data_IF_657074683108
#
_entry.id   IF_657074683108
#
_cell.length_a   1.000
_cell.length_b   1.000
_cell.length_c   1.000
_cell.angle_alpha   90.00
_cell.angle_beta   90.00
_cell.angle_gamma   90.00
#
_symmetry.space_group_name_H-M   'P 1'
#
loop_
_entity.id
_entity.type
_entity.pdbx_description
1 polymer ?
#
# COMPACT_ATOMS: atom_id res chain seq x y z
N UNK A 1 -30.84 32.89 7.00
CA UNK A 1 -30.34 31.56 6.64
C UNK A 1 -29.38 31.31 5.87
N UNK A 2 -27.94 31.83 5.99
CA UNK A 2 -27.06 31.82 4.94
C UNK A 2 -25.61 31.31 5.34
N UNK A 3 -26.17 30.30 5.87
CA UNK A 3 -24.95 29.50 6.36
C UNK A 3 -24.57 27.87 5.92
N UNK A 4 -25.47 27.62 4.56
CA UNK A 4 -25.58 26.25 3.93
C UNK A 4 -24.26 26.44 2.65
N UNK A 5 -23.91 27.50 2.50
CA UNK A 5 -22.40 27.77 1.22
C UNK A 5 -21.37 27.15 1.85
N UNK A 6 -21.55 27.69 3.20
CA UNK A 6 -19.91 27.56 4.15
C UNK A 6 -19.94 26.12 4.80
N UNK A 7 -20.88 25.29 4.87
CA UNK A 7 -21.08 23.90 5.44
C UNK A 7 -20.82 22.75 3.95
N UNK A 8 -20.75 23.38 2.99
CA UNK A 8 -20.65 22.63 1.65
C UNK A 8 -19.10 22.91 1.62
N UNK A 9 -18.56 23.85 1.36
CA UNK A 9 -17.28 24.02 1.21
C UNK A 9 -16.36 23.43 2.18
N UNK A 10 -16.58 23.54 3.27
CA UNK A 10 -15.90 22.77 4.90
C UNK A 10 -15.95 21.22 4.63
N UNK A 11 -16.50 20.38 4.05
CA UNK A 11 -17.29 19.18 3.67
C UNK A 11 -16.30 18.84 2.42
N UNK A 12 -15.67 19.44 1.59
CA UNK A 12 -15.23 19.41 0.61
C UNK A 12 -13.45 19.50 0.68
N UNK A 13 -13.40 19.77 1.74
CA UNK A 13 -11.94 19.81 2.04
C UNK A 13 -11.01 18.62 3.16
N UNK A 14 -12.03 17.91 3.42
CA UNK A 14 -11.97 16.72 4.21
C UNK A 14 -11.36 15.51 3.00
N UNK A 15 -11.33 15.66 1.79
CA UNK A 15 -11.16 14.54 0.91
C UNK A 15 -9.80 14.81 0.99
N UNK A 16 -9.24 13.67 1.77
CA UNK A 16 -7.72 13.27 1.79
C UNK A 16 -7.58 12.92 -0.41
N UNK A 17 -5.84 13.53 -0.36
CA UNK A 17 -5.49 13.50 -1.70
C UNK A 17 -5.38 11.94 -1.72
N UNK A 18 -6.05 11.51 -2.63
CA UNK A 18 -5.33 10.00 -2.66
C UNK A 18 -5.54 10.00 -4.65
N UNK A 19 -4.16 9.39 -5.16
CA UNK A 19 -3.82 9.73 -6.11
C UNK A 19 -3.82 7.91 -6.38
N UNK A 20 -4.26 7.22 -7.14
CA UNK A 20 -4.64 5.87 -7.74
C UNK A 20 -4.50 5.91 -9.16
N UNK A 21 -3.77 4.97 -9.56
CA UNK A 21 -3.01 4.28 -10.83
C UNK A 21 -3.80 2.59 -11.03
N UNK A 22 -4.42 2.58 -11.61
CA UNK A 22 -4.57 0.65 -11.73
C UNK A 22 -4.84 0.07 -12.82
N UNK A 23 -4.42 -1.05 -13.63
CA UNK A 23 -4.12 -1.34 -14.54
C UNK A 23 -5.06 -2.68 -14.33
N UNK A 24 -6.38 -2.57 -14.82
CA UNK A 24 -7.73 -3.45 -15.08
C UNK A 24 -7.09 -4.53 -15.53
N UNK A 25 -7.98 -5.81 -14.96
CA UNK A 25 -7.85 -7.32 -15.05
C UNK A 25 -6.04 -7.70 -15.49
N UNK A 26 -5.05 -7.14 -14.22
CA UNK A 26 -3.97 -7.09 -14.54
C UNK A 26 -3.25 -8.51 -13.56
N UNK A 27 -4.45 -8.23 -12.14
CA UNK A 27 -4.10 -9.20 -11.21
C UNK A 27 -4.75 -10.56 -10.95
N UNK A 28 -3.70 -11.72 -11.46
CA UNK A 28 -4.05 -13.17 -11.51
C UNK A 28 -4.40 -13.73 -10.04
N UNK A 29 -5.27 -14.02 -9.34
CA UNK A 29 -5.03 -15.00 -8.01
C UNK A 29 -4.78 -16.15 -7.69
N UNK A 30 -4.10 -16.60 -8.73
CA UNK A 30 -3.54 -17.60 -9.20
C UNK A 30 -2.41 -17.97 -8.04
N UNK A 31 -1.59 -16.62 -8.57
CA UNK A 31 -0.36 -16.49 -8.88
C UNK A 31 0.56 -16.00 -7.51
N UNK A 32 1.48 -16.07 -7.46
CA UNK A 32 2.07 -16.00 -5.97
C UNK A 32 2.24 -14.67 -5.82
N UNK A 33 2.20 -13.95 -4.41
CA UNK A 33 2.32 -12.29 -4.81
C UNK A 33 3.26 -12.07 -3.28
N UNK A 34 4.98 -11.74 -3.84
CA UNK A 34 5.60 -11.23 -2.65
C UNK A 34 5.45 -9.83 -2.15
N UNK A 35 5.49 -9.97 -0.46
CA UNK A 35 5.07 -8.72 0.07
C UNK A 35 6.37 -8.56 1.35
N UNK A 36 6.64 -7.06 0.91
CA UNK A 36 7.96 -7.13 1.72
C UNK A 36 7.69 -6.91 3.71
N UNK A 37 8.41 -8.08 4.51
CA UNK A 37 8.33 -8.51 5.60
C UNK A 37 8.68 -6.82 6.30
N UNK A 38 7.69 -6.41 7.33
CA UNK A 38 7.53 -5.64 8.29
C UNK A 38 6.60 -4.48 8.53
N UNK A 39 6.84 -3.73 9.53
CA UNK A 39 5.89 -2.39 10.11
C UNK A 39 4.38 -2.67 10.37
N UNK A 40 4.07 -2.30 12.02
CA UNK A 40 3.05 -2.64 11.80
C UNK A 40 2.08 -1.18 11.11
N UNK A 41 0.73 -1.92 11.38
CA UNK A 41 -0.09 -1.12 10.48
C UNK A 41 -0.48 -1.11 9.09
N UNK A 42 -0.33 -0.30 8.35
CA UNK A 42 -0.67 -0.25 6.49
C UNK A 42 -0.01 -2.00 6.00
N UNK A 43 1.27 -1.90 6.05
CA UNK A 43 2.00 -3.15 5.71
C UNK A 43 0.90 -4.60 5.89
N UNK A 44 0.67 -4.51 7.10
CA UNK A 44 0.20 -6.03 7.84
C UNK A 44 -0.86 -6.23 7.32
N UNK A 45 -1.55 -4.90 7.60
CA UNK A 45 -3.41 -4.94 6.84
C UNK A 45 -3.75 -5.10 5.53
N UNK A 46 -2.73 -4.65 4.58
CA UNK A 46 -2.78 -4.54 3.31
C UNK A 46 -2.19 -6.45 3.23
N UNK A 47 -1.05 -6.90 3.60
CA UNK A 47 -1.02 -8.21 3.75
C UNK A 47 -2.47 -9.36 3.69
N UNK A 48 -3.11 -9.05 5.28
CA UNK A 48 -3.78 -9.45 5.56
C UNK A 48 -5.10 -9.41 4.43
N UNK A 49 -5.33 -8.39 4.33
CA UNK A 49 -6.65 -8.17 3.40
C UNK A 49 -6.62 -8.81 2.00
N UNK A 50 -5.40 -8.66 1.71
CA UNK A 50 -4.96 -10.11 0.08
C UNK A 50 -5.06 -11.41 0.80
N UNK A 51 -4.95 -11.73 1.73
CA UNK A 51 -4.91 -13.31 2.40
C UNK A 51 -6.04 -13.80 2.85
N UNK A 52 -7.00 -12.66 3.42
CA UNK A 52 -8.52 -12.82 3.51
C UNK A 52 -8.96 -13.28 2.00
N UNK A 53 -8.91 -12.16 1.00
CA UNK A 53 -9.37 -12.63 -0.83
C UNK A 53 -9.07 -13.91 -0.99
N UNK A 54 -8.11 -14.40 -0.70
CA UNK A 54 -7.55 -15.90 -0.78
C UNK A 54 -6.34 -15.88 -1.80
N UNK A 55 -5.45 -14.44 -1.78
CA UNK A 55 -4.17 -14.71 -2.45
C UNK A 55 -3.13 -15.53 -1.81
N UNK A 56 -2.85 -16.13 -2.72
CA UNK A 56 -1.23 -16.81 -2.16
C UNK A 56 0.11 -15.57 -1.72
N UNK A 57 -0.14 -15.09 -0.45
CA UNK A 57 1.18 -14.41 0.19
C UNK A 57 2.29 -14.47 0.96
N UNK A 58 3.52 -14.44 -0.10
CA UNK A 58 4.56 -15.07 0.28
C UNK A 58 5.27 -13.76 1.49
N UNK A 59 5.49 -13.74 2.51
CA UNK A 59 6.25 -12.92 3.31
C UNK A 59 7.70 -12.71 3.70
N UNK A 60 8.55 -12.28 2.30
CA UNK A 60 9.72 -11.88 2.64
C UNK A 60 10.57 -11.66 4.07
N UNK A 61 11.66 -12.88 4.17
CA UNK A 61 12.61 -11.95 4.68
C UNK A 61 13.31 -11.09 4.64
N UNK A 62 13.33 -9.66 5.01
CA UNK A 62 14.66 -9.22 4.80
C UNK A 62 15.41 -9.52 5.41
N UNK A 63 16.52 -9.79 4.61
CA UNK A 63 17.85 -10.12 5.02
C UNK A 63 18.72 -9.07 4.46
N UNK A 64 19.03 -8.73 6.27
CA UNK A 64 20.02 -7.49 6.06
C UNK A 64 21.40 -8.25 5.85
N UNK A 65 21.54 -8.79 4.50
CA UNK A 65 22.86 -8.69 3.91
C UNK A 65 23.91 -7.28 4.20
N UNK A 66 24.30 -7.44 5.41
CA UNK A 66 25.37 -6.65 5.84
C UNK A 66 26.82 -7.28 5.29
N UNK A 67 26.59 -7.53 3.63
CA UNK A 67 27.65 -7.59 2.97
C UNK A 67 28.25 -6.48 2.33
N UNK A 68 29.00 -5.36 3.60
CA UNK A 68 29.36 -4.36 2.57
C UNK A 68 30.43 -4.53 1.73
N UNK A 69 30.01 -5.07 0.48
CA UNK A 69 30.85 -4.15 -0.73
C UNK A 69 31.21 -2.93 -1.07
N UNK A 70 31.70 -3.02 -0.57
CA UNK A 70 32.21 -1.08 -0.69
C UNK A 70 32.74 -1.04 -2.15
N UNK A 71 31.64 -0.56 -2.78
CA UNK A 71 31.84 -0.61 -4.11
C UNK A 71 31.27 1.17 -4.71
N UNK A 72 32.22 2.04 -4.21
CA UNK A 72 31.72 3.11 -4.92
C UNK A 72 30.52 4.38 -4.67
N UNK A 73 30.26 4.68 -3.35
CA UNK A 73 29.72 6.03 -3.39
C UNK A 73 27.71 5.93 -3.23
N UNK A 74 27.84 4.68 -3.56
CA UNK A 74 25.77 4.67 -3.20
C UNK A 74 25.58 3.91 -1.90
N UNK A 75 25.08 5.10 -1.08
CA UNK A 75 24.53 4.58 0.19
C UNK A 75 23.17 3.84 0.18
N UNK A 76 23.23 2.51 0.69
CA UNK A 76 21.55 1.95 0.81
C UNK A 76 20.79 1.25 -0.37
N UNK A 77 21.56 0.18 -1.03
CA UNK A 77 21.03 -0.39 -1.91
C UNK A 77 20.17 -1.81 -0.62
N UNK A 78 19.25 -1.11 -0.14
CA UNK A 78 18.67 -2.41 0.63
C UNK A 78 18.31 -3.51 -0.64
N UNK A 79 19.11 -4.86 -0.83
CA UNK A 79 18.66 -5.47 -1.91
C UNK A 79 17.27 -6.89 -1.29
N UNK A 80 16.26 -6.50 -1.13
CA UNK A 80 15.23 -7.35 -0.82
C UNK A 80 15.31 -8.67 -1.79
N UNK A 81 15.87 -10.06 -1.86
CA UNK A 81 15.76 -10.93 -2.92
C UNK A 81 14.08 -11.53 -2.68
N UNK A 82 13.45 -10.82 -3.99
CA UNK A 82 12.40 -11.91 -4.41
C UNK A 82 12.36 -12.92 -4.70
N UNK A 83 11.83 -14.06 -3.82
CA UNK A 83 11.97 -15.44 -4.45
C UNK A 83 11.46 -15.44 -5.59
N UNK A 84 12.04 -16.10 -6.68
CA UNK A 84 12.03 -16.53 -8.19
C UNK A 84 10.41 -16.82 -8.47
N UNK A 85 10.08 -17.29 -7.89
CA UNK A 85 8.57 -18.07 -8.32
C UNK A 85 7.63 -16.68 -7.69
N UNK A 86 7.77 -15.95 -7.30
CA UNK A 86 6.60 -14.74 -6.82
C UNK A 86 6.54 -13.77 -7.88
N UNK A 87 5.23 -13.69 -9.02
CA UNK A 87 4.68 -13.37 -10.25
C UNK A 87 4.30 -11.51 -9.62
N UNK A 88 4.25 -11.22 -8.69
CA UNK A 88 3.91 -9.98 -8.25
C UNK A 88 4.71 -9.70 -6.79
N UNK A 89 4.63 -8.56 -6.75
CA UNK A 89 5.70 -8.06 -5.61
C UNK A 89 4.55 -6.60 -5.35
N UNK A 90 4.37 -7.01 -3.88
CA UNK A 90 3.81 -5.30 -2.95
C UNK A 90 4.85 -4.85 -2.37
N UNK A 91 4.93 -3.29 -2.36
CA UNK A 91 5.69 -2.51 -1.90
C UNK A 91 4.79 -1.82 -0.94
N UNK A 92 4.85 -1.30 0.34
CA UNK A 92 4.50 -0.29 0.87
C UNK A 92 5.11 0.35 1.40
N UNK A 93 5.47 1.68 1.50
CA UNK A 93 5.99 2.92 2.21
C UNK A 93 4.96 3.24 2.91
N UNK A 94 5.77 3.39 4.15
CA UNK A 94 4.52 4.38 5.51
C UNK A 94 5.35 5.43 5.62
N UNK A 95 4.45 6.81 6.30
CA UNK A 95 5.26 7.86 6.91
C UNK A 95 4.47 7.41 8.22
N UNK A 96 5.31 8.03 9.17
CA UNK A 96 4.93 8.31 10.36
C UNK A 96 4.35 10.00 10.56
N UNK A 97 2.87 9.86 10.79
CA UNK A 97 2.75 11.04 11.01
C UNK A 97 2.12 11.43 12.47
N UNK A 98 2.62 12.66 13.38
CA UNK A 98 2.18 13.31 14.27
C UNK A 98 0.71 13.11 14.50
N UNK A 99 0.51 13.86 13.25
CA UNK A 99 -1.45 14.53 13.42
C UNK A 99 -2.06 13.14 13.15
N UNK A 100 -3.16 13.01 13.91
CA UNK A 100 -4.18 11.73 14.51
C UNK A 100 -5.51 12.87 14.45
N UNK A 101 -6.42 12.43 13.40
CA UNK A 101 -7.26 13.38 13.52
C UNK A 101 -8.56 12.44 14.23
N UNK A 102 -9.38 13.14 15.04
CA UNK A 102 -9.94 12.97 15.92
C UNK A 102 -11.55 11.61 15.37
N UNK A 103 -11.41 12.00 14.01
CA UNK A 103 -12.71 11.17 13.43
C UNK A 103 -12.14 9.80 12.69
N UNK A 104 -10.72 9.75 13.05
CA UNK A 104 -10.45 8.34 12.60
C UNK A 104 -10.35 7.41 14.05
N UNK A 105 -11.24 7.56 15.03
CA UNK A 105 -11.56 6.96 16.36
C UNK A 105 -11.85 5.44 15.83
N UNK A 106 -13.48 6.14 15.51
CA UNK A 106 -14.28 5.95 14.88
C UNK A 106 -13.88 5.07 13.92
N UNK A 107 -12.94 5.07 12.64
CA UNK A 107 -12.91 4.20 11.41
C UNK A 107 -11.43 3.74 11.57
N UNK A 108 -10.67 3.05 12.45
CA UNK A 108 -9.67 2.11 12.34
C UNK A 108 -8.89 3.02 13.65
N UNK A 109 -9.02 3.68 13.94
CA UNK A 109 -8.00 4.28 15.04
C UNK A 109 -6.79 5.19 14.05
N UNK A 110 -5.92 4.81 13.30
CA UNK A 110 -4.90 5.09 12.96
C UNK A 110 -4.77 5.87 11.43
N UNK A 111 -4.46 6.64 11.37
CA UNK A 111 -3.87 7.54 10.58
C UNK A 111 -3.15 7.18 9.43
N UNK A 112 -2.52 6.85 8.18
CA UNK A 112 -1.82 6.82 7.83
C UNK A 112 -1.33 7.70 6.42
N UNK A 113 -0.31 7.96 6.39
CA UNK A 113 0.60 8.08 5.06
C UNK A 113 1.13 7.32 4.59
N UNK A 114 0.82 7.51 3.02
CA UNK A 114 1.07 6.43 2.63
C UNK A 114 1.61 5.73 0.83
N UNK A 115 2.80 5.10 0.29
CA UNK A 115 2.57 4.56 -0.75
C UNK A 115 2.53 3.18 -0.81
N UNK A 116 1.70 2.83 -2.02
CA UNK A 116 1.71 1.77 -2.57
C UNK A 116 1.97 1.10 -3.46
N UNK A 117 2.54 0.34 -3.95
CA UNK A 117 2.51 -0.20 -5.60
C UNK A 117 2.34 -1.68 -5.44
N UNK A 118 2.16 -2.40 -6.75
CA UNK A 118 1.75 -3.93 -7.17
C UNK A 118 2.21 -3.82 -8.30
N UNK A 119 3.98 -4.58 -8.46
CA UNK A 119 4.64 -4.54 -10.35
C UNK A 119 4.75 -6.27 -9.89
N UNK A 120 4.52 -6.21 -11.57
CA UNK A 120 4.64 -7.68 -12.11
C UNK A 120 6.65 -7.31 -12.18
N UNK A 121 6.28 -8.96 -11.72
CA UNK A 121 8.16 -9.39 -12.11
C UNK A 121 8.70 -9.68 -13.26
N UNK A 122 8.13 -10.31 -13.84
CA UNK A 122 8.32 -10.91 -15.50
C UNK A 122 8.61 -9.65 -16.31
N UNK A 123 7.19 -8.16 -16.35
CA UNK A 123 7.37 -7.23 -17.22
C UNK A 123 8.27 -6.20 -16.88
N UNK A 124 8.53 -6.52 -14.96
CA UNK A 124 8.96 -4.87 -14.20
C UNK A 124 7.33 -4.04 -14.63
N UNK A 125 6.34 -4.04 -15.02
CA UNK A 125 5.91 -3.05 -14.78
C UNK A 125 4.95 -2.94 -13.95
N UNK A 126 4.94 -1.45 -13.40
CA UNK A 126 3.86 -1.03 -12.49
C UNK A 126 2.52 -1.60 -12.61
N UNK A 127 1.51 -2.11 -12.04
CA UNK A 127 0.22 -2.74 -12.42
C UNK A 127 -0.89 -2.20 -11.56
N UNK A 128 -0.47 -1.40 -10.64
CA UNK A 128 -1.33 -0.32 -9.02
C UNK A 128 0.43 0.40 -8.70
N UNK A 129 -0.72 1.50 -8.39
CA UNK A 129 -0.13 2.80 -7.72
C UNK A 129 -1.23 3.11 -6.63
N UNK A 130 -0.66 3.35 -5.78
CA UNK A 130 -1.54 4.61 -4.82
C UNK A 130 -0.98 4.98 -3.67
N UNK A 131 -1.03 6.13 -3.93
CA UNK A 131 -0.77 6.96 -3.08
C UNK A 131 -1.72 7.98 -1.94
N UNK A 132 -1.50 8.25 -0.83
CA UNK A 132 -2.71 9.14 -0.10
C UNK A 132 -2.52 9.07 1.15
N UNK A 133 -3.49 9.53 1.97
CA UNK A 133 -3.37 9.78 3.17
C UNK A 133 -5.17 9.55 3.59
N UNK A 134 -4.89 8.89 4.75
CA UNK A 134 -6.50 8.60 5.16
C UNK A 134 -6.61 7.55 6.53
N UNK A 135 -7.87 7.19 7.26
CA UNK A 135 -7.91 6.55 7.92
C UNK A 135 -7.89 5.23 8.06
N UNK A 136 -7.69 4.49 8.67
CA UNK A 136 -7.21 3.00 8.53
C UNK A 136 -8.75 2.07 7.54
N UNK A 137 -9.68 2.15 8.59
CA UNK A 137 -10.49 1.82 7.79
C UNK A 137 -10.88 1.94 6.51
N UNK A 138 -11.10 3.18 6.07
CA UNK A 138 -11.15 3.81 4.85
C UNK A 138 -10.34 3.25 3.74
N UNK A 139 -9.48 3.72 4.08
CA UNK A 139 -8.05 3.25 3.12
C UNK A 139 -8.37 1.83 2.91
N UNK A 140 -8.70 0.94 3.79
CA UNK A 140 -8.47 -0.79 3.72
C UNK A 140 -9.84 -0.97 2.22
N UNK A 141 -10.98 -0.16 3.03
CA UNK A 141 -11.74 -0.25 1.79
C UNK A 141 -11.73 0.16 0.95
N UNK A 142 -11.17 1.14 0.37
CA UNK A 142 -10.52 1.79 -1.00
C UNK A 142 -9.72 1.02 -1.48
N UNK A 143 -8.86 0.44 -0.93
CA UNK A 143 -7.91 -0.91 -0.94
C UNK A 143 -8.58 -2.15 -2.06
N UNK A 144 -9.11 -2.25 -1.21
CA UNK A 144 -10.59 -3.69 -1.60
C UNK A 144 -11.01 -3.15 -2.63
N UNK A 145 -11.56 -2.26 -3.03
CA UNK A 145 -12.31 -1.56 -4.67
C UNK A 145 -11.11 -1.70 -5.43
N UNK A 146 -9.81 -1.35 -5.51
CA UNK A 146 -8.66 -1.12 -5.95
C UNK A 146 -8.39 -2.68 -6.46
N UNK A 147 -8.28 -3.56 -5.87
CA UNK A 147 -8.12 -5.18 -5.65
C UNK A 147 -9.23 -5.44 -6.64
N UNK A 148 -10.67 -5.05 -6.33
CA UNK A 148 -11.71 -5.92 -7.27
C UNK A 148 -12.02 -5.20 -9.02
N UNK A 149 -10.92 -4.03 -9.37
CA UNK A 149 -10.70 -3.74 -10.27
C UNK A 149 -9.62 -4.61 -11.04
N UNK A 150 -8.92 -5.16 -10.95
CA UNK A 150 -7.35 -5.53 -10.61
C UNK A 150 -7.55 -7.16 -11.29
N UNK A 151 -8.74 -7.92 -10.51
CA UNK A 151 -8.84 -9.44 -10.48
C UNK A 151 -9.18 -9.43 -11.78
N UNK A 152 -9.13 -10.48 -12.58
CA UNK A 152 -9.52 -11.06 -13.82
C UNK A 152 -10.86 -11.75 -13.38
#
# INVERSE_FOLDING_TARGET
MKFYPILICIMTILTGCNSVYVKPNSLDTNETIFADRGGYSMRRSIKESMQERGYNVVVGKATSSSEWTQTDGVYGLEITSVPRNAKYTVKVTERSETFRPFWCALNGFWWWNFNVSISDQDSGEEIMTWRGRGCANSSLRLFNKILDKMEK
#
